data_IF_669317676862
#
_entry.id   IF_669317676862
#
_cell.length_a   1.000
_cell.length_b   1.000
_cell.length_c   1.000
_cell.angle_alpha   90.00
_cell.angle_beta   90.00
_cell.angle_gamma   90.00
#
_symmetry.space_group_name_H-M   'P 1'
#
loop_
_entity.id
_entity.type
_entity.pdbx_description
1 polymer ?
#
# COMPACT_ATOMS: atom_id res chain seq x y z
N UNK A 1 11.44 -21.68 2.90
CA UNK A 1 10.39 -21.31 1.76
C UNK A 1 11.35 -20.29 0.84
N UNK A 2 11.01 -20.43 -0.29
CA UNK A 2 11.56 -18.67 -1.20
C UNK A 2 10.62 -18.24 -0.87
N UNK A 3 11.03 -16.71 -0.67
CA UNK A 3 10.19 -15.38 -0.78
C UNK A 3 10.43 -14.89 -2.41
N UNK A 4 9.47 -14.55 -2.86
CA UNK A 4 8.90 -13.72 -4.18
C UNK A 4 9.59 -13.00 -4.03
N UNK A 5 10.44 -11.94 -4.75
CA UNK A 5 10.73 -10.30 -4.77
C UNK A 5 9.46 -9.75 -4.38
N UNK A 6 8.21 -9.90 -5.36
CA UNK A 6 6.62 -9.05 -4.88
C UNK A 6 6.98 -9.20 -2.88
N UNK A 7 6.48 -10.64 -2.73
CA UNK A 7 6.90 -10.84 -1.68
C UNK A 7 7.91 -10.40 -0.27
N UNK A 8 8.78 -10.12 -1.10
CA UNK A 8 10.13 -9.38 -0.21
C UNK A 8 9.76 -7.90 -0.26
N UNK A 9 9.00 -7.31 -1.06
CA UNK A 9 8.68 -5.96 -1.06
C UNK A 9 7.61 -5.55 0.13
N UNK A 10 6.61 -6.38 -0.03
CA UNK A 10 5.97 -6.79 0.91
C UNK A 10 6.15 -7.04 1.87
N UNK A 11 6.92 -7.73 2.32
CA UNK A 11 7.68 -8.10 3.56
C UNK A 11 7.79 -6.28 4.57
N UNK A 12 8.79 -6.06 3.59
CA UNK A 12 9.59 -4.34 4.25
C UNK A 12 8.43 -3.48 4.36
N UNK A 13 7.35 -3.36 3.48
CA UNK A 13 6.83 -2.39 3.72
C UNK A 13 6.15 -2.90 5.11
N UNK A 14 5.41 -4.30 5.31
CA UNK A 14 5.17 -4.57 6.47
C UNK A 14 5.69 -3.65 8.04
N UNK A 15 7.29 -4.31 7.58
CA UNK A 15 8.07 -3.73 8.85
C UNK A 15 8.27 -2.17 8.76
N UNK A 16 8.07 -1.59 7.75
CA UNK A 16 8.26 -0.17 7.90
C UNK A 16 7.21 0.75 8.42
N UNK A 17 5.79 0.09 8.52
CA UNK A 17 4.78 0.35 8.61
C UNK A 17 4.57 -0.24 10.43
N UNK A 18 4.76 -0.92 10.71
CA UNK A 18 5.11 -1.90 11.87
C UNK A 18 6.07 -0.55 12.70
N UNK A 19 7.12 0.19 12.55
CA UNK A 19 7.88 0.76 13.04
C UNK A 19 7.42 2.12 12.69
N UNK A 20 6.52 2.81 11.85
CA UNK A 20 5.77 3.92 12.36
C UNK A 20 4.44 3.78 13.09
N UNK A 21 3.55 3.03 13.54
CA UNK A 21 2.93 2.91 14.57
C UNK A 21 1.54 2.94 13.75
N UNK A 22 1.42 2.36 12.57
CA UNK A 22 0.54 2.46 11.16
C UNK A 22 -0.30 0.93 11.66
N UNK A 23 -1.58 1.54 11.84
CA UNK A 23 -2.22 0.38 11.90
C UNK A 23 -2.53 -0.54 10.10
N UNK A 24 -2.57 -1.59 10.09
CA UNK A 24 -2.41 -2.38 8.54
C UNK A 24 -3.15 -3.35 8.87
N UNK A 25 -3.35 -4.15 7.80
CA UNK A 25 -3.49 -5.50 7.34
C UNK A 25 -3.70 -5.83 5.80
N UNK A 26 -3.43 -7.32 5.70
CA UNK A 26 -3.13 -7.49 4.38
C UNK A 26 -5.11 -7.89 3.89
N UNK A 27 -5.44 -7.54 3.05
CA UNK A 27 -6.93 -8.21 2.65
C UNK A 27 -6.56 -10.01 2.04
N UNK A 28 -7.57 -10.79 2.79
CA UNK A 28 -7.75 -11.90 1.86
C UNK A 28 -8.37 -11.89 0.37
N UNK A 29 -7.39 -12.49 -0.37
CA UNK A 29 -7.99 -12.34 -1.99
C UNK A 29 -8.01 -13.80 -2.31
N UNK A 30 -9.23 -14.54 -1.68
CA UNK A 30 -9.60 -15.18 -1.90
C UNK A 30 -11.00 -15.79 -3.43
N UNK A 31 -10.80 -14.86 -4.08
CA UNK A 31 -12.00 -14.83 -5.07
C UNK A 31 -13.63 -13.98 -4.41
N UNK A 32 -13.62 -14.29 -3.29
CA UNK A 32 -14.62 -13.94 -2.71
C UNK A 32 -14.93 -12.67 -2.31
N UNK A 33 -13.91 -11.55 -2.75
CA UNK A 33 -13.84 -10.43 -2.62
C UNK A 33 -13.76 -9.81 -4.10
N UNK A 34 -13.46 -8.08 -4.44
CA UNK A 34 -13.34 -7.58 -5.73
C UNK A 34 -12.24 -7.72 -6.02
N UNK A 35 -11.55 -7.80 -7.54
CA UNK A 35 -10.47 -7.98 -7.67
C UNK A 35 -9.45 -6.77 -7.86
N UNK A 36 -8.13 -6.59 -7.73
CA UNK A 36 -7.63 -5.48 -7.87
C UNK A 36 -7.31 -4.50 -6.85
N UNK A 37 -7.67 -5.58 -5.68
CA UNK A 37 -7.66 -4.69 -4.35
C UNK A 37 -6.17 -4.28 -3.70
N UNK A 38 -5.80 -3.70 -3.24
CA UNK A 38 -4.29 -3.23 -2.85
C UNK A 38 -3.68 -4.63 -1.89
N UNK A 39 -2.72 -4.96 -1.57
CA UNK A 39 -1.99 -5.93 -1.02
C UNK A 39 -2.07 -5.14 0.29
N UNK A 40 -1.52 -3.73 1.01
CA UNK A 40 -2.22 -3.72 1.91
C UNK A 40 -2.73 -2.19 2.48
N UNK A 41 -3.78 -2.37 3.68
CA UNK A 41 -4.99 -1.46 4.05
C UNK A 41 -4.39 -1.24 5.11
N UNK A 42 -4.52 0.25 5.45
CA UNK A 42 -3.72 0.98 6.37
C UNK A 42 -5.22 1.97 6.63
N UNK A 43 -4.55 2.25 8.13
CA UNK A 43 -4.75 3.80 8.35
C UNK A 43 -3.51 4.36 9.59
N UNK A 44 -3.64 5.86 8.98
CA UNK A 44 -2.31 7.11 9.33
C UNK A 44 -3.12 8.30 10.08
N UNK A 45 -2.95 8.38 11.03
CA UNK A 45 -3.50 10.10 11.28
C UNK A 45 -5.26 9.67 11.07
N UNK A 46 -5.89 8.69 10.89
CA UNK A 46 -7.31 8.80 10.49
C UNK A 46 -7.48 8.90 8.69
N UNK A 47 -6.44 8.58 8.13
CA UNK A 47 -6.54 8.42 6.83
C UNK A 47 -6.57 7.12 6.11
N UNK A 48 -7.45 6.44 5.43
CA UNK A 48 -7.54 5.34 5.06
C UNK A 48 -5.88 5.24 4.01
N UNK A 49 -5.17 4.09 3.97
CA UNK A 49 -3.66 4.15 3.42
C UNK A 49 -4.41 2.62 2.26
N UNK A 50 -4.00 2.88 1.25
CA UNK A 50 -4.04 1.43 0.39
C UNK A 50 -2.62 1.55 -0.35
N UNK A 51 -1.91 0.44 -0.21
CA UNK A 51 -0.54 -0.24 -0.69
C UNK A 51 -0.37 -0.82 -1.50
N UNK A 52 -0.52 -0.98 -2.88
CA UNK A 52 -0.04 -2.00 -3.55
C UNK A 52 1.51 -2.41 -3.85
N UNK A 53 1.84 -3.60 -3.99
CA UNK A 53 3.03 -4.03 -3.93
C UNK A 53 3.73 -4.37 -5.20
N UNK A 54 4.99 -4.20 -5.58
CA UNK A 54 5.21 -4.69 -6.99
C UNK A 54 7.17 -4.43 -6.69
N UNK A 55 7.62 -5.38 -8.02
CA UNK A 55 9.20 -5.89 -7.66
C UNK A 55 9.10 -5.82 -9.29
N UNK A 56 10.95 -5.35 -9.56
CA UNK A 56 11.47 -4.76 -10.36
C UNK A 56 10.68 -4.01 -11.48
N UNK A 57 10.61 -4.27 -12.48
CA UNK A 57 9.40 -3.54 -13.44
C UNK A 57 8.35 -4.20 -13.57
N UNK A 58 7.95 -4.43 -12.55
CA UNK A 58 6.36 -4.76 -12.69
C UNK A 58 4.99 -3.67 -12.39
N UNK A 59 4.31 -3.68 -13.11
CA UNK A 59 3.51 -2.85 -13.54
C UNK A 59 1.85 -2.83 -12.82
N UNK A 60 1.18 -1.96 -12.27
CA UNK A 60 -0.29 -2.17 -12.11
C UNK A 60 -0.97 -2.70 -13.19
N UNK A 61 -2.05 -3.74 -12.79
CA UNK A 61 -2.86 -3.93 -13.80
C UNK A 61 -4.10 -2.79 -13.51
N UNK A 62 -5.02 -2.59 -14.78
CA UNK A 62 -6.11 -2.35 -14.88
C UNK A 62 -7.30 -2.58 -14.00
N UNK A 63 -7.21 -3.43 -12.99
CA UNK A 63 -8.25 -3.16 -11.89
C UNK A 63 -7.29 -3.03 -10.58
N UNK A 64 -6.39 -3.28 -10.45
CA UNK A 64 -5.27 -2.29 -9.29
C UNK A 64 -5.37 -0.78 -9.71
N UNK A 65 -5.06 -0.09 -10.40
CA UNK A 65 -5.53 0.94 -10.96
C UNK A 65 -6.76 1.66 -10.38
N UNK A 66 -7.63 0.96 -11.04
CA UNK A 66 -9.15 1.75 -10.96
C UNK A 66 -9.04 1.74 -9.31
N UNK A 67 -8.82 0.40 -8.48
CA UNK A 67 -8.90 0.25 -7.43
C UNK A 67 -8.10 1.34 -6.06
N UNK A 68 -6.60 1.66 -7.06
CA UNK A 68 -6.05 2.53 -6.21
C UNK A 68 -6.97 4.16 -6.64
N UNK A 69 -7.65 4.35 -7.93
CA UNK A 69 -8.07 5.67 -8.28
C UNK A 69 -9.27 5.92 -7.03
N UNK A 70 -10.49 4.91 -6.67
CA UNK A 70 -11.23 5.03 -6.07
C UNK A 70 -10.94 5.32 -4.72
N UNK A 71 -10.01 4.80 -3.94
CA UNK A 71 -9.65 5.72 -3.15
C UNK A 71 -9.47 6.49 -2.80
N UNK A 72 -8.38 7.16 -3.75
CA UNK A 72 -7.80 8.53 -3.99
C UNK A 72 -9.09 9.39 -4.13
N UNK A 73 -10.25 8.96 -4.82
CA UNK A 73 -11.65 9.84 -5.15
C UNK A 73 -12.11 10.02 -3.91
N UNK A 74 -12.19 8.69 -3.15
CA UNK A 74 -12.46 9.07 -1.58
C UNK A 74 -11.93 9.43 -0.57
N UNK A 75 -10.78 10.00 -0.59
CA UNK A 75 -9.82 10.78 0.36
C UNK A 75 -9.67 10.31 0.81
N UNK A 76 -8.81 9.35 0.32
CA UNK A 76 -7.46 8.14 0.69
C UNK A 76 -6.28 8.06 0.46
N UNK A 77 -5.40 7.98 0.99
CA UNK A 77 -3.73 7.64 -0.12
C UNK A 77 -3.90 6.17 -0.71
N UNK A 78 -3.33 6.35 -2.18
CA UNK A 78 -3.00 5.40 -2.40
C UNK A 78 -1.67 4.80 -2.72
N UNK A 79 -1.25 3.94 -2.64
CA UNK A 79 0.44 4.01 -3.23
C UNK A 79 1.08 2.64 -3.98
N UNK A 80 1.72 2.97 -4.96
CA UNK A 80 2.45 2.01 -5.40
C UNK A 80 4.08 1.64 -4.92
N UNK A 81 4.40 0.91 -4.31
CA UNK A 81 5.78 0.83 -3.57
C UNK A 81 6.52 -0.34 -4.25
N UNK A 82 7.59 -0.17 -4.30
CA UNK A 82 8.70 -1.31 -5.05
C UNK A 82 10.27 -0.66 -4.09
N UNK A 83 11.29 -1.71 -5.10
CA UNK A 83 12.57 -1.32 -3.91
C UNK A 83 13.12 -0.30 -4.15
N UNK A 84 12.50 0.69 -5.42
CA UNK A 84 13.51 1.58 -5.73
C UNK A 84 12.59 2.85 -4.82
N UNK A 85 11.40 2.75 -4.59
CA UNK A 85 10.96 3.87 -3.75
C UNK A 85 10.20 3.63 -2.32
N UNK A 86 10.66 2.51 -1.92
CA UNK A 86 9.75 1.88 -0.55
C UNK A 86 10.31 2.94 0.39
N UNK A 87 11.50 3.29 0.41
CA UNK A 87 11.74 4.47 1.61
C UNK A 87 11.11 5.91 1.68
N UNK A 88 10.38 6.09 0.57
CA UNK A 88 9.18 7.41 0.66
C UNK A 88 8.00 6.89 1.72
N UNK A 89 8.06 5.74 2.77
CA UNK A 89 7.00 5.70 3.16
C UNK A 89 7.24 6.17 4.64
N UNK A 90 8.62 6.15 5.33
CA UNK A 90 8.94 6.94 6.42
C UNK A 90 8.57 8.59 5.86
N UNK A 91 8.36 9.27 4.90
CA UNK A 91 7.81 10.15 4.89
C UNK A 91 6.54 10.54 4.61
N UNK A 92 5.62 9.10 4.58
CA UNK A 92 4.11 9.51 4.10
C UNK A 92 3.09 9.76 5.80
N UNK A 93 3.67 10.17 6.54
CA UNK A 93 3.14 9.96 8.51
C UNK A 93 3.01 11.92 7.81
N UNK A 94 4.55 12.11 7.97
CA UNK A 94 4.59 14.18 7.77
C UNK A 94 3.95 14.52 6.31
N UNK A 95 3.36 13.93 5.30
CA UNK A 95 2.93 14.01 4.10
C UNK A 95 1.73 13.96 4.68
N UNK A 96 0.75 13.36 4.91
CA UNK A 96 -0.53 13.26 5.28
C UNK A 96 -1.01 14.25 6.41
N UNK A 97 -0.19 14.40 7.71
CA UNK A 97 -0.04 15.49 8.30
C UNK A 97 0.05 16.71 7.90
N UNK A 98 0.81 17.29 6.77
CA UNK A 98 1.00 18.22 6.47
C UNK A 98 -0.52 18.09 5.47
N UNK A 99 -1.12 17.48 4.92
CA UNK A 99 -2.13 18.25 3.75
C UNK A 99 -3.66 17.58 4.52
N UNK A 100 -3.70 17.31 5.58
CA UNK A 100 -4.61 16.87 6.46
C UNK A 100 -5.58 18.19 7.17
N UNK A 101 -6.70 18.73 6.96
CA UNK A 101 -7.50 19.12 7.18
C UNK A 101 -8.88 19.24 8.20
#
# INVERSE_FOLDING_TARGET
MAITPEGAVKKKVKEILDQMGVYHFTPMQNGMGRAGIPDIIGCLDGQFLGIECKAGRGTTTALQERELTRIQNAGGYALVVNEENINQLWEIKEWITTNKH
#
